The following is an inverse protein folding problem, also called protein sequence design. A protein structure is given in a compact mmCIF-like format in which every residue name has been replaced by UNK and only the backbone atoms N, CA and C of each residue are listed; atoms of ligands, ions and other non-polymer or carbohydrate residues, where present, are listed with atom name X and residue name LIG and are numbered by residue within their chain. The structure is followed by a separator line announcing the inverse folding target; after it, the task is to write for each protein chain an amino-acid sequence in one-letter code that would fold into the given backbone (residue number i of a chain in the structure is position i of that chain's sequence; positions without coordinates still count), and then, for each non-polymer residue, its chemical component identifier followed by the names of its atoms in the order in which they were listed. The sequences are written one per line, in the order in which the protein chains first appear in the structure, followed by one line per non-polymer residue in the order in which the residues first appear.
data_IF_637028392515
#
_entry.id   IF_637028392515
#
_cell.length_a   1.000
_cell.length_b   1.000
_cell.length_c   1.000
_cell.angle_alpha   90.00
_cell.angle_beta   90.00
_cell.angle_gamma   90.00
#
_symmetry.space_group_name_H-M   'P 1'
#
loop_
_entity.id
_entity.type
_entity.pdbx_description
1 polymer ?
#
# COMPACT_ATOMS: atom_id res chain seq x y z
N UNK A 1 -8.11 5.09 6.01
CA UNK A 1 -7.64 5.00 4.52
C UNK A 1 -7.19 6.00 3.83
N UNK A 2 -5.41 5.64 3.22
CA UNK A 2 -4.95 6.80 2.82
C UNK A 2 -5.77 7.29 1.38
N UNK A 3 -6.27 6.30 0.82
CA UNK A 3 -6.96 6.90 -0.69
C UNK A 3 -6.46 5.98 -1.51
N UNK A 4 -6.66 6.28 -3.14
CA UNK A 4 -6.47 5.15 -4.08
C UNK A 4 -5.30 5.75 -4.66
N UNK A 5 -4.17 3.90 -4.32
CA UNK A 5 -2.94 4.18 -4.56
C UNK A 5 -2.82 2.93 -5.46
N UNK A 6 -1.22 2.54 -5.85
CA UNK A 6 -1.21 1.82 -7.47
C UNK A 6 -0.31 0.86 -6.19
N UNK A 7 -0.56 -0.58 -6.60
CA UNK A 7 -0.34 -1.56 -6.13
C UNK A 7 1.75 -1.58 -6.48
N UNK A 8 2.15 -1.37 -5.67
CA UNK A 8 3.72 -1.54 -5.99
C UNK A 8 4.50 0.22 -6.00
N UNK A 9 3.43 0.93 -5.60
CA UNK A 9 3.91 2.19 -5.33
C UNK A 9 4.68 2.45 -4.36
N UNK A 10 5.43 3.47 -4.09
CA UNK A 10 6.09 3.79 -2.68
C UNK A 10 4.75 4.20 -1.81
N UNK A 11 5.10 3.70 -0.46
CA UNK A 11 4.45 4.37 0.51
C UNK A 11 5.04 4.48 1.86
N UNK A 12 6.07 5.25 1.26
CA UNK A 12 7.34 5.86 2.59
C UNK A 12 6.01 6.90 3.45
N UNK A 13 6.14 6.99 4.65
CA UNK A 13 5.48 7.63 5.60
C UNK A 13 3.98 7.58 5.68
N UNK A 14 3.89 6.42 5.09
CA UNK A 14 2.25 5.43 5.44
C UNK A 14 2.33 4.11 5.82
N UNK A 15 3.10 3.99 6.52
CA UNK A 15 3.80 2.90 7.39
C UNK A 15 2.45 2.89 8.23
N UNK A 16 1.83 1.12 8.16
CA UNK A 16 0.83 0.83 8.89
C UNK A 16 -0.84 1.24 8.49
N UNK A 17 -0.53 1.87 6.90
CA UNK A 17 -1.82 2.19 6.85
C UNK A 17 -2.53 1.48 5.64
N UNK A 18 -3.55 1.90 5.03
CA UNK A 18 -4.23 0.96 4.23
C UNK A 18 -4.84 1.82 3.32
N UNK A 19 -5.02 1.50 1.83
CA UNK A 19 -5.15 2.09 0.79
C UNK A 19 -6.07 0.81 -0.01
N UNK A 20 -6.63 2.09 -1.28
CA UNK A 20 -7.20 0.81 -2.53
C UNK A 20 -6.95 1.26 -3.67
N UNK A 21 -6.54 -0.30 -4.29
CA UNK A 21 -6.61 0.19 -5.98
C UNK A 21 -7.33 0.59 -6.31
N UNK A 22 -7.04 0.99 -7.89
CA UNK A 22 -7.75 1.55 -8.67
C UNK A 22 -9.11 0.72 -8.90
N UNK A 23 -8.67 -0.85 -8.93
CA UNK A 23 -9.77 -1.57 -9.45
C UNK A 23 -10.27 -2.35 -7.85
N UNK A 24 -10.33 -1.76 -6.86
CA UNK A 24 -11.07 -2.12 -6.05
C UNK A 24 -10.69 -2.92 -4.85
N UNK A 25 -9.34 -3.33 -4.93
CA UNK A 25 -8.55 -4.12 -4.22
C UNK A 25 -8.20 -3.04 -2.83
N UNK A 26 -7.96 -4.01 -1.79
CA UNK A 26 -7.07 -3.34 -1.03
C UNK A 26 -5.65 -3.25 -0.94
N UNK A 27 -5.36 -2.21 -0.37
CA UNK A 27 -4.20 -2.65 -0.07
C UNK A 27 -3.39 -2.25 1.60
N UNK A 28 -2.11 -2.66 1.76
CA UNK A 28 -1.44 -2.25 2.98
C UNK A 28 0.17 -1.74 2.70
N UNK A 29 0.32 -0.95 3.74
CA UNK A 29 1.96 -0.59 2.81
C UNK A 29 2.44 -1.23 3.73
N UNK A 30 3.38 -1.76 3.12
CA UNK A 30 4.98 -2.96 3.65
C UNK A 30 6.57 -2.27 3.39
N UNK A 31 7.03 -2.53 4.32
CA UNK A 31 8.23 -1.49 4.78
C UNK A 31 9.06 -3.30 4.38
N UNK A 32 9.63 -3.16 3.05
CA UNK A 32 10.87 -4.35 3.12
C UNK A 32 12.36 -3.81 2.56
N UNK A 33 13.34 -4.21 2.63
CA UNK A 33 14.15 -4.12 1.85
C UNK A 33 14.69 -2.34 1.80
N UNK A 34 14.58 -1.82 2.99
CA UNK A 34 14.41 -0.39 3.28
C UNK A 34 13.48 0.79 2.10
N UNK A 35 12.85 -0.14 1.85
CA UNK A 35 11.61 0.63 1.03
C UNK A 35 10.02 0.31 1.78
N UNK A 36 9.22 1.20 1.32
CA UNK A 36 7.83 0.79 1.74
C UNK A 36 7.32 1.23 0.09
N UNK A 37 6.29 -0.38 0.10
CA UNK A 37 5.19 -0.33 -1.19
C UNK A 37 4.11 -0.92 -0.85
N UNK A 38 3.24 -0.18 -1.46
CA UNK A 38 1.80 -0.97 -1.51
C UNK A 38 1.81 -2.45 -2.06
N UNK A 39 1.17 -3.19 -0.88
CA UNK A 39 0.97 -4.34 -1.45
C UNK A 39 -0.11 -5.42 -1.51
N UNK A 40 -0.74 -5.70 -1.28
CA UNK A 40 -2.10 -6.38 -1.41
C UNK A 40 -1.98 -7.00 -0.17
N UNK A 41 -3.11 -6.01 0.47
CA UNK A 41 -3.97 -6.32 2.01
C UNK A 41 -4.73 -7.24 2.35
N UNK A 42 -5.38 -8.26 1.07
CA UNK A 42 -6.14 -9.07 1.33
C UNK A 42 -5.67 -10.48 1.38
N UNK A 43 -4.08 -10.42 1.20
CA UNK A 43 -3.29 -12.31 1.26
C UNK A 43 -4.00 -13.02 0.85
#
# INVERSE_FOLDING_TARGET
MVGIKDLGASCTGYENSVAQAPDGLFLTCSFADNRAVWVRGDA
#
